data_IF_211251052633
#
_entry.id   IF_211251052633
#
_cell.length_a   1.000
_cell.length_b   1.000
_cell.length_c   1.000
_cell.angle_alpha   90.00
_cell.angle_beta   90.00
_cell.angle_gamma   90.00
#
_symmetry.space_group_name_H-M   'P 1'
#
loop_
_entity.id
_entity.type
_entity.pdbx_description
1 polymer ?
#
# COMPACT_ATOMS: atom_id res chain seq x y z
N UNK A 1 10.15 -7.69 -23.33
CA UNK A 1 9.70 -6.76 -22.15
C UNK A 1 10.86 -5.19 -22.15
N UNK A 2 12.10 -5.59 -22.94
CA UNK A 2 12.96 -4.20 -23.22
C UNK A 2 12.50 -3.38 -24.00
N UNK A 3 10.72 -3.25 -24.50
CA UNK A 3 10.24 -1.85 -25.02
C UNK A 3 9.05 -1.40 -24.65
N UNK A 4 8.74 -1.52 -23.35
CA UNK A 4 7.74 -1.39 -22.88
C UNK A 4 7.71 0.14 -21.92
N UNK A 5 7.24 0.62 -22.33
CA UNK A 5 7.11 2.26 -21.19
C UNK A 5 6.63 2.16 -20.25
N UNK A 6 6.08 1.43 -20.09
CA UNK A 6 4.97 1.22 -18.73
C UNK A 6 6.38 0.28 -17.87
N UNK A 7 6.55 -0.48 -17.87
CA UNK A 7 7.94 -0.97 -17.30
C UNK A 7 9.63 -0.52 -17.12
N UNK A 8 9.83 0.18 -17.99
CA UNK A 8 10.54 1.32 -18.07
C UNK A 8 10.78 2.22 -17.15
N UNK A 9 9.56 3.05 -16.60
CA UNK A 9 9.75 3.96 -15.38
C UNK A 9 9.69 3.46 -14.15
N UNK A 10 9.46 1.85 -13.79
CA UNK A 10 8.87 1.42 -12.75
C UNK A 10 10.60 0.31 -12.55
N UNK A 11 11.29 -0.32 -13.59
CA UNK A 11 12.42 -0.82 -13.45
C UNK A 11 13.24 -0.27 -12.38
N UNK A 12 13.80 0.38 -12.38
CA UNK A 12 14.95 1.20 -11.88
C UNK A 12 14.49 1.01 -10.25
N UNK A 13 13.33 1.02 -10.04
CA UNK A 13 13.14 0.54 -8.40
C UNK A 13 12.72 -0.50 -7.95
N UNK A 14 13.03 -1.59 -8.96
CA UNK A 14 12.47 -2.87 -8.97
C UNK A 14 13.50 -3.82 -9.01
N UNK A 15 13.52 -4.85 -7.63
CA UNK A 15 14.94 -6.03 -7.83
C UNK A 15 15.13 -6.72 -8.77
N UNK A 16 14.92 -6.56 -9.94
CA UNK A 16 14.73 -7.20 -10.97
C UNK A 16 16.05 -6.85 -12.44
N UNK A 17 15.85 -7.23 -13.09
CA UNK A 17 16.63 -6.72 -14.40
C UNK A 17 15.91 -7.48 -15.28
N UNK A 18 16.36 -7.06 -16.54
CA UNK A 18 16.07 -7.97 -18.08
C UNK A 18 17.07 -8.20 -18.44
N UNK A 19 17.40 -9.69 -18.66
CA UNK A 19 17.65 -10.59 -19.23
C UNK A 19 17.48 -11.27 -20.44
N UNK A 20 17.72 -11.58 -21.38
CA UNK A 20 17.05 -12.36 -22.89
C UNK A 20 16.01 -12.16 -23.00
N UNK A 21 15.38 -10.99 -23.02
CA UNK A 21 14.39 -10.56 -22.99
C UNK A 21 13.01 -10.86 -22.24
N UNK A 22 13.76 -11.63 -20.59
CA UNK A 22 12.92 -11.99 -19.48
C UNK A 22 13.10 -11.05 -18.78
N UNK A 23 12.32 -11.06 -17.56
CA UNK A 23 12.68 -10.67 -15.91
C UNK A 23 13.41 -11.74 -15.32
N UNK A 24 14.52 -11.14 -14.47
CA UNK A 24 14.99 -12.05 -14.00
C UNK A 24 15.85 -11.36 -12.88
N UNK A 25 16.01 -12.52 -11.22
CA UNK A 25 16.83 -12.20 -10.70
C UNK A 25 17.90 -11.60 -10.47
N UNK A 26 19.05 -10.95 -10.51
CA UNK A 26 20.09 -9.94 -11.16
C UNK A 26 21.29 -10.82 -10.51
N UNK A 27 21.18 -11.83 -9.85
CA UNK A 27 22.57 -12.65 -8.85
C UNK A 27 21.75 -14.23 -8.98
N UNK A 28 22.30 -15.00 -9.37
CA UNK A 28 22.34 -16.49 -9.12
C UNK A 28 22.48 -16.89 -7.49
N UNK A 29 23.46 -16.34 -6.51
CA UNK A 29 23.56 -16.70 -5.33
C UNK A 29 21.94 -15.65 -4.43
N UNK A 30 21.26 -14.79 -4.94
CA UNK A 30 19.67 -15.08 -4.32
C UNK A 30 18.62 -15.75 -4.36
N UNK A 31 19.03 -16.20 -5.77
CA UNK A 31 18.19 -17.68 -6.58
C UNK A 31 18.52 -18.73 -5.27
N UNK A 32 19.56 -18.75 -5.31
CA UNK A 32 20.11 -20.12 -4.40
C UNK A 32 20.00 -19.91 -2.61
N UNK A 33 19.40 -18.52 -2.02
CA UNK A 33 19.58 -18.57 -0.57
C UNK A 33 17.94 -18.68 -0.42
N UNK A 34 16.98 -18.41 -1.73
CA UNK A 34 16.10 -18.45 -2.16
C UNK A 34 15.27 -19.50 -1.94
N UNK A 35 16.15 -20.12 -2.97
CA UNK A 35 15.71 -21.74 -2.97
C UNK A 35 15.94 -22.32 -1.96
N UNK A 36 16.93 -22.13 -1.06
CA UNK A 36 17.12 -22.85 0.25
C UNK A 36 16.18 -22.61 1.13
N UNK A 37 15.58 -21.42 1.53
CA UNK A 37 13.83 -20.89 2.53
C UNK A 37 12.81 -21.60 2.07
N UNK A 38 12.79 -21.68 0.89
CA UNK A 38 11.60 -22.92 0.63
C UNK A 38 11.69 -24.15 1.13
N UNK A 39 13.30 -24.71 1.36
CA UNK A 39 12.88 -26.00 1.81
C UNK A 39 12.83 -26.16 3.64
N UNK A 40 12.86 -24.86 3.76
CA UNK A 40 12.78 -24.57 5.56
C UNK A 40 13.99 -24.28 6.08
N UNK A 41 13.94 -24.36 7.31
CA UNK A 41 15.19 -23.57 8.42
C UNK A 41 16.21 -24.45 8.60
N UNK A 42 15.89 -26.29 8.33
CA UNK A 42 16.81 -27.30 8.48
C UNK A 42 17.60 -27.09 7.08
N UNK A 43 17.36 -26.72 5.94
CA UNK A 43 18.45 -26.55 5.16
C UNK A 43 18.79 -25.15 4.71
N UNK A 44 18.37 -23.79 4.93
CA UNK A 44 18.59 -22.27 4.89
C UNK A 44 18.81 -22.10 6.17
N UNK A 45 19.17 -22.71 7.53
CA UNK A 45 20.05 -22.32 8.38
C UNK A 45 19.50 -20.85 9.18
N UNK A 46 17.77 -20.81 8.73
CA UNK A 46 17.26 -19.11 8.96
C UNK A 46 15.86 -19.75 9.42
N UNK A 47 16.19 -20.08 11.05
CA UNK A 47 15.28 -20.78 12.54
C UNK A 47 14.93 -19.38 13.37
N UNK A 48 15.52 -18.12 13.06
CA UNK A 48 15.33 -17.26 14.04
C UNK A 48 15.44 -15.74 13.65
N UNK A 49 15.28 -15.08 14.29
CA UNK A 49 15.10 -13.26 13.69
C UNK A 49 16.61 -13.14 13.40
N UNK A 50 17.81 -13.17 14.40
CA UNK A 50 19.38 -13.64 14.15
C UNK A 50 19.63 -13.89 12.77
N UNK A 51 19.46 -15.20 12.46
CA UNK A 51 19.83 -15.67 10.96
C UNK A 51 18.92 -15.24 9.68
N UNK A 52 17.53 -14.77 10.37
CA UNK A 52 16.88 -14.22 9.18
C UNK A 52 17.70 -12.66 8.79
N UNK A 53 17.74 -11.64 9.41
CA UNK A 53 18.70 -10.58 9.69
C UNK A 53 19.98 -10.77 8.69
N UNK A 54 20.91 -11.92 8.89
CA UNK A 54 22.67 -12.22 8.41
C UNK A 54 21.78 -12.71 7.01
N UNK A 55 20.70 -13.04 6.67
CA UNK A 55 20.07 -13.85 5.53
C UNK A 55 19.70 -12.41 4.65
N UNK A 56 19.34 -11.22 5.04
CA UNK A 56 18.45 -10.22 4.39
C UNK A 56 19.71 -9.20 4.00
N UNK A 57 20.85 -9.26 4.63
CA UNK A 57 21.99 -8.77 4.68
C UNK A 57 22.57 -9.57 3.28
N UNK A 58 22.96 -10.82 3.58
CA UNK A 58 23.93 -11.49 2.27
C UNK A 58 22.89 -11.63 1.15
N UNK A 59 21.24 -11.39 0.84
CA UNK A 59 20.14 -11.11 -0.25
C UNK A 59 20.65 -9.86 -0.09
N UNK A 60 20.44 -8.35 0.16
CA UNK A 60 21.27 -7.58 -0.34
C UNK A 60 22.52 -6.96 -0.71
N UNK A 61 23.17 -7.96 0.10
CA UNK A 61 24.89 -8.15 -1.15
C UNK A 61 24.84 -8.52 -2.25
N UNK A 62 24.25 -9.89 -2.27
CA UNK A 62 23.87 -10.73 -3.96
C UNK A 62 23.41 -9.78 -4.87
N UNK A 63 22.05 -8.57 -4.07
CA UNK A 63 21.74 -7.47 -5.40
C UNK A 63 22.56 -6.47 -5.70
N UNK A 64 23.96 -6.44 -4.63
CA UNK A 64 24.89 -5.62 -4.64
C UNK A 64 24.22 -3.79 -4.00
N UNK A 65 22.96 -3.59 -3.43
CA UNK A 65 22.36 -2.61 -2.54
C UNK A 65 23.45 -1.59 -2.21
N UNK A 66 23.54 -0.56 -2.35
CA UNK A 66 24.62 0.96 -1.85
C UNK A 66 24.09 0.96 -0.72
N UNK A 67 22.43 1.36 -0.79
CA UNK A 67 21.81 2.25 0.13
C UNK A 67 21.60 1.35 1.61
N UNK A 68 22.15 1.67 3.20
CA UNK A 68 22.11 1.32 4.33
C UNK A 68 20.55 1.28 4.62
N UNK A 69 20.88 0.11 5.46
CA UNK A 69 19.32 -0.05 6.09
C UNK A 69 19.12 1.17 7.63
N UNK A 70 18.58 1.04 8.02
CA UNK A 70 18.01 2.22 9.07
C UNK A 70 18.87 1.32 10.19
N UNK A 71 19.67 1.92 11.12
CA UNK A 71 20.79 1.64 12.22
C UNK A 71 20.33 0.32 13.20
N UNK A 72 19.33 0.30 13.51
CA UNK A 72 18.33 -0.72 14.00
C UNK A 72 17.62 -1.76 13.49
N UNK A 73 17.38 -2.26 12.15
CA UNK A 73 16.58 -2.42 11.50
C UNK A 73 16.53 -4.44 11.76
N UNK A 74 17.59 -4.54 11.29
CA UNK A 74 18.07 -6.20 12.13
C UNK A 74 17.95 -6.33 13.13
N UNK A 75 18.33 -5.92 14.04
CA UNK A 75 18.09 -5.76 15.84
C UNK A 75 16.56 -5.54 16.03
N UNK A 76 15.79 -5.07 14.98
CA UNK A 76 14.69 -5.02 15.05
C UNK A 76 13.69 -6.22 14.68
N UNK A 77 14.11 -6.84 13.48
CA UNK A 77 13.76 -8.55 12.87
C UNK A 77 14.11 -9.66 14.35
N UNK A 78 15.28 -9.18 14.77
CA UNK A 78 15.61 -10.21 15.85
C UNK A 78 14.98 -10.34 17.25
N UNK A 79 14.40 -8.81 17.47
CA UNK A 79 14.11 -8.44 18.86
C UNK A 79 12.94 -8.99 18.86
N UNK A 80 11.95 -8.92 17.35
CA UNK A 80 10.19 -9.44 17.23
C UNK A 80 10.57 -10.71 17.50
N UNK A 81 11.28 -11.42 16.91
CA UNK A 81 10.68 -13.03 16.34
C UNK A 81 11.81 -13.74 17.47
N UNK A 82 12.91 -13.16 17.82
CA UNK A 82 13.64 -13.76 19.08
C UNK A 82 13.01 -13.95 20.45
N UNK A 83 12.48 -12.49 21.02
CA UNK A 83 12.18 -12.31 21.92
C UNK A 83 10.85 -11.79 22.45
N UNK A 84 9.85 -11.22 21.53
CA UNK A 84 8.64 -10.55 21.72
C UNK A 84 7.92 -11.87 21.32
N UNK A 85 7.79 -12.66 20.28
CA UNK A 85 7.01 -14.05 19.57
C UNK A 85 7.08 -14.69 20.65
N UNK A 86 5.75 -15.13 20.60
CA UNK A 86 5.79 -16.99 21.43
C UNK A 86 7.21 -17.48 20.94
N UNK A 87 7.56 -18.96 21.23
CA UNK A 87 8.77 -19.99 20.81
C UNK A 87 8.40 -20.48 19.54
N UNK A 88 6.51 -20.86 19.89
CA UNK A 88 5.56 -21.66 19.06
C UNK A 88 5.02 -20.93 17.88
N UNK A 89 4.92 -19.58 18.05
CA UNK A 89 4.34 -18.85 16.65
C UNK A 89 5.66 -18.24 15.59
N UNK A 90 7.28 -18.14 16.51
CA UNK A 90 8.33 -17.82 15.86
C UNK A 90 8.66 -19.38 14.81
N UNK A 91 8.69 -20.52 15.47
CA UNK A 91 8.91 -21.41 15.15
C UNK A 91 8.15 -21.68 13.63
N UNK A 92 6.58 -21.55 13.98
CA UNK A 92 5.52 -21.57 12.63
C UNK A 92 6.07 -21.06 11.87
N UNK A 93 6.18 -19.51 11.95
CA UNK A 93 6.77 -18.51 11.18
C UNK A 93 7.87 -18.97 10.38
N UNK A 94 8.64 -19.38 10.77
CA UNK A 94 10.28 -19.70 10.22
C UNK A 94 10.10 -21.35 9.15
N UNK A 95 9.17 -21.77 9.68
CA UNK A 95 8.70 -23.39 9.01
C UNK A 95 7.30 -23.21 7.99
N UNK A 96 6.83 -22.60 7.76
CA UNK A 96 5.39 -22.38 7.46
C UNK A 96 5.41 -21.02 6.31
N UNK A 97 5.71 -19.93 7.12
CA UNK A 97 5.14 -18.52 6.36
C UNK A 97 6.30 -18.13 5.72
N UNK A 98 7.53 -18.16 6.06
CA UNK A 98 9.04 -17.87 4.96
C UNK A 98 9.17 -18.59 4.01
N UNK A 99 9.07 -20.09 3.92
CA UNK A 99 9.46 -21.28 2.77
C UNK A 99 7.96 -20.42 2.02
N UNK A 100 7.06 -20.16 2.41
CA UNK A 100 6.61 -19.51 1.32
C UNK A 100 6.10 -18.07 0.49
N UNK A 101 6.88 -17.41 1.73
CA UNK A 101 7.46 -16.12 1.10
C UNK A 101 8.59 -16.29 0.08
N UNK A 102 9.60 -16.90 0.38
CA UNK A 102 10.47 -17.16 -0.40
C UNK A 102 10.06 -17.80 -1.98
N UNK A 103 9.47 -18.53 -2.04
CA UNK A 103 8.85 -19.46 -2.90
C UNK A 103 7.92 -18.29 -4.23
N UNK A 104 6.85 -17.71 -3.40
CA UNK A 104 6.12 -16.68 -3.76
C UNK A 104 7.58 -15.05 -4.75
N UNK A 105 8.76 -15.39 -4.33
CA UNK A 105 9.74 -14.29 -5.05
C UNK A 105 10.51 -15.20 -5.67
N UNK A 106 10.65 -16.73 -5.40
CA UNK A 106 10.99 -17.43 -6.68
C UNK A 106 10.05 -17.31 -8.21
N UNK A 107 9.15 -17.03 -7.95
CA UNK A 107 8.15 -16.59 -9.11
C UNK A 107 7.90 -15.10 -9.11
N UNK A 108 7.90 -14.38 -8.38
CA UNK A 108 8.00 -12.92 -8.71
C UNK A 108 8.81 -12.34 -10.40
N UNK A 109 9.64 -12.65 -10.85
CA UNK A 109 10.16 -12.30 -12.29
C UNK A 109 8.64 -12.99 -13.20
N UNK A 110 8.48 -13.63 -13.12
CA UNK A 110 7.09 -14.96 -14.01
C UNK A 110 6.03 -13.98 -14.06
N UNK A 111 5.30 -13.79 -12.34
CA UNK A 111 4.25 -12.79 -12.04
C UNK A 111 4.21 -11.59 -12.41
N UNK A 112 5.24 -10.92 -12.86
CA UNK A 112 5.53 -9.53 -13.20
C UNK A 112 5.44 -9.75 -14.54
N UNK A 113 6.25 -10.61 -15.54
CA UNK A 113 5.83 -11.01 -16.47
C UNK A 113 4.28 -11.13 -17.17
N UNK A 114 3.66 -12.15 -16.66
CA UNK A 114 2.22 -12.18 -16.77
C UNK A 114 1.25 -10.87 -16.50
N UNK A 115 1.93 -9.94 -15.26
CA UNK A 115 0.95 -8.95 -15.44
C UNK A 115 1.18 -8.33 -16.45
N UNK A 116 2.04 -7.42 -17.39
CA UNK A 116 2.47 -6.65 -18.22
C UNK A 116 1.91 -7.62 -19.75
N UNK A 117 1.68 -8.95 -19.64
CA UNK A 117 1.34 -9.80 -20.54
C UNK A 117 -0.46 -9.61 -20.53
N UNK A 118 -1.04 -9.75 -19.45
CA UNK A 118 -2.48 -9.06 -19.29
C UNK A 118 -2.92 -7.52 -19.20
N UNK A 119 -1.78 -6.72 -18.69
CA UNK A 119 -2.48 -5.67 -18.49
C UNK A 119 -2.83 -4.77 -19.34
N UNK A 120 -2.37 -4.37 -20.53
CA UNK A 120 -3.31 -4.41 -21.97
C UNK A 120 -4.35 -5.06 -22.50
N UNK A 121 -5.04 -5.79 -21.45
CA UNK A 121 -6.03 -6.57 -21.67
C UNK A 121 -7.48 -6.09 -20.89
N UNK A 122 -6.98 -5.60 -19.95
CA UNK A 122 -7.99 -5.80 -18.43
C UNK A 122 -9.06 -4.50 -18.77
N UNK A 123 -8.57 -3.49 -19.39
CA UNK A 123 -9.62 -2.23 -19.59
C UNK A 123 -9.41 -1.92 -21.20
N UNK A 124 -9.95 -1.73 -21.84
CA UNK A 124 -10.13 -1.87 -23.31
C UNK A 124 -9.49 -0.14 -23.73
N UNK A 125 -8.38 0.17 -24.09
CA UNK A 125 -8.06 1.46 -24.66
C UNK A 125 -6.81 2.35 -22.71
N UNK A 126 -7.24 1.44 -21.93
CA UNK A 126 -6.16 1.97 -21.04
C UNK A 126 -5.29 1.26 -20.49
N UNK A 127 -3.85 1.69 -20.10
CA UNK A 127 -2.61 1.24 -19.86
C UNK A 127 -2.98 0.78 -18.15
N UNK A 128 -3.04 -0.20 -17.93
CA UNK A 128 -2.94 -0.98 -16.65
C UNK A 128 -1.75 -1.26 -15.50
N UNK A 129 -0.72 -1.72 -16.67
CA UNK A 129 0.69 -2.02 -16.49
C UNK A 129 1.32 -1.31 -15.24
N UNK A 130 1.98 -2.25 -14.54
CA UNK A 130 3.19 -1.30 -13.09
C UNK A 130 3.67 -0.37 -13.89
N UNK A 131 3.59 1.10 -13.15
CA UNK A 131 4.43 1.61 -13.76
C UNK A 131 4.57 2.82 -12.66
N UNK A 132 5.06 4.12 -12.60
CA UNK A 132 5.36 5.03 -11.75
C UNK A 132 4.27 5.82 -12.48
N UNK A 133 3.12 6.14 -11.61
CA UNK A 133 2.32 6.89 -12.08
C UNK A 133 2.72 8.61 -11.53
N UNK A 134 3.61 9.19 -12.34
CA UNK A 134 4.06 10.20 -12.24
C UNK A 134 2.88 11.53 -11.72
N UNK A 135 3.33 12.78 -11.13
CA UNK A 135 2.78 13.67 -10.93
C UNK A 135 2.20 14.42 -12.29
N UNK A 136 1.01 15.19 -12.31
CA UNK A 136 0.19 15.51 -13.06
C UNK A 136 0.06 14.65 -14.27
N UNK A 137 0.06 13.64 -14.09
CA UNK A 137 -0.76 12.84 -14.99
C UNK A 137 -1.90 11.62 -14.36
N UNK A 138 -3.01 11.29 -14.87
CA UNK A 138 -3.76 10.42 -14.53
C UNK A 138 -2.94 9.48 -14.83
N UNK A 139 -3.75 8.46 -14.12
CA UNK A 139 -3.71 6.84 -14.78
C UNK A 139 -3.86 5.88 -13.72
N UNK A 140 -4.47 4.77 -14.14
CA UNK A 140 -4.67 3.54 -12.92
C UNK A 140 -3.43 2.21 -13.31
N UNK A 141 -3.28 2.28 -11.89
CA UNK A 141 -2.32 0.48 -12.19
C UNK A 141 -3.16 -0.63 -11.79
N UNK A 142 -2.97 -1.83 -12.55
CA UNK A 142 -4.29 -3.12 -11.21
C UNK A 142 -2.95 -3.77 -10.61
N UNK A 143 -3.14 -4.57 -10.09
CA UNK A 143 -1.96 -5.47 -9.67
C UNK A 143 -2.87 -6.66 -9.14
N UNK A 144 -2.94 -7.79 -9.24
CA UNK A 144 -3.45 -8.99 -8.97
C UNK A 144 -2.71 -9.29 -7.02
N UNK A 145 -3.37 -9.61 -6.13
CA UNK A 145 -2.93 -9.89 -4.98
C UNK A 145 -2.09 -10.67 -4.83
N UNK A 146 -1.71 -11.55 -5.53
CA UNK A 146 -0.44 -12.70 -5.41
C UNK A 146 0.90 -11.67 -6.14
N UNK A 147 0.95 -10.80 -7.01
CA UNK A 147 1.58 -9.70 -7.09
C UNK A 147 1.96 -9.14 -5.68
N UNK A 148 0.81 -8.32 -5.62
CA UNK A 148 0.77 -7.48 -4.07
C UNK A 148 1.87 -7.85 -3.21
N UNK A 149 1.33 -9.30 -2.77
CA UNK A 149 2.13 -10.21 -2.14
C UNK A 149 3.75 -10.32 -2.50
N UNK A 150 4.14 -10.88 -3.57
CA UNK A 150 5.25 -10.99 -3.93
C UNK A 150 6.40 -9.35 -3.69
N UNK A 151 5.89 -8.44 -4.09
CA UNK A 151 6.44 -6.67 -3.94
C UNK A 151 6.49 -6.31 -2.29
N UNK A 152 5.25 -6.88 -1.03
CA UNK A 152 4.89 -6.74 -0.38
C UNK A 152 6.10 -7.82 0.46
N UNK A 153 6.48 -8.80 0.50
CA UNK A 153 7.60 -10.09 0.55
C UNK A 153 9.18 -9.02 0.34
N UNK A 154 9.08 -8.47 -1.07
CA UNK A 154 10.05 -7.90 -1.42
C UNK A 154 10.60 -6.68 -0.54
N UNK A 155 9.98 -5.64 0.54
CA UNK A 155 9.82 -4.51 1.18
C UNK A 155 10.10 -5.92 2.49
N UNK A 156 9.81 -6.83 2.98
CA UNK A 156 9.92 -7.17 3.98
C UNK A 156 11.66 -7.70 4.30
N UNK A 157 11.71 -8.30 2.85
CA UNK A 157 13.36 -8.48 2.88
C UNK A 157 14.08 -7.18 2.67
N UNK A 158 13.81 -5.95 2.74
CA UNK A 158 14.04 -4.84 2.10
C UNK A 158 15.16 -5.05 0.80
N UNK A 159 14.13 -5.71 -0.52
CA UNK A 159 15.35 -5.79 -1.39
C UNK A 159 15.55 -4.36 -2.36
N UNK A 160 14.33 -4.08 -2.12
CA UNK A 160 13.97 -2.50 -2.94
C UNK A 160 15.10 -1.74 -3.07
N UNK A 161 15.76 -1.56 -4.28
CA UNK A 161 16.24 -0.12 -4.57
C UNK A 161 15.80 1.33 -4.20
N UNK A 162 16.73 2.02 -3.26
CA UNK A 162 16.01 2.95 -2.55
C UNK A 162 17.12 4.20 -2.81
N UNK A 163 18.12 4.00 -3.41
CA UNK A 163 19.07 5.25 -3.29
C UNK A 163 18.28 6.44 -4.18
N UNK A 164 17.76 6.68 -5.39
CA UNK A 164 16.77 7.60 -6.17
C UNK A 164 15.24 7.84 -5.71
N UNK A 165 14.96 7.04 -4.84
CA UNK A 165 13.58 7.36 -4.65
C UNK A 165 13.43 8.69 -3.92
N UNK A 166 14.11 9.43 -3.07
CA UNK A 166 14.13 10.63 -2.24
C UNK A 166 13.83 11.78 -3.80
N UNK A 167 15.06 11.85 -4.66
CA UNK A 167 14.88 12.85 -5.81
C UNK A 167 14.02 12.64 -6.49
N UNK A 168 12.72 11.13 -6.46
CA UNK A 168 11.87 10.94 -7.62
C UNK A 168 10.42 11.30 -6.76
N UNK A 169 10.57 11.52 -5.37
CA UNK A 169 9.66 12.22 -5.00
C UNK A 169 8.62 10.92 -4.34
N UNK A 170 9.25 9.66 -4.07
CA UNK A 170 8.97 8.05 -3.87
C UNK A 170 8.27 8.26 -2.46
N UNK A 171 7.81 7.58 -1.83
CA UNK A 171 7.80 7.37 -0.26
C UNK A 171 8.76 6.41 -0.37
N UNK A 172 9.18 6.05 0.93
CA UNK A 172 9.94 4.30 1.37
C UNK A 172 9.20 3.70 0.88
N UNK A 173 9.82 2.36 0.90
CA UNK A 173 9.12 1.42 0.63
C UNK A 173 9.94 -0.16 1.53
N UNK A 174 10.75 -0.37 1.70
CA UNK A 174 11.45 -1.25 2.55
C UNK A 174 11.15 -1.46 3.76
N UNK A 175 10.91 -2.14 4.99
CA UNK A 175 10.63 -2.28 6.03
C UNK A 175 11.50 -1.75 7.42
N UNK A 176 12.68 -2.04 6.89
CA UNK A 176 13.90 -1.81 7.63
C UNK A 176 13.55 -0.25 8.72
N UNK A 177 13.10 0.72 8.34
CA UNK A 177 12.27 1.70 9.25
C UNK A 177 11.36 1.31 10.19
N UNK A 178 10.40 0.49 9.60
CA UNK A 178 9.63 -0.07 10.66
C UNK A 178 9.87 -0.94 11.73
N UNK A 179 10.84 -2.19 11.41
CA UNK A 179 11.05 -2.73 11.99
C UNK A 179 12.43 -2.28 13.25
N UNK A 180 13.47 -0.96 12.81
CA UNK A 180 14.25 -0.25 13.41
C UNK A 180 13.18 0.92 14.35
N UNK A 181 12.34 1.03 13.78
CA UNK A 181 11.53 1.57 15.12
C UNK A 181 11.15 1.01 16.64
N UNK A 182 11.14 -0.47 16.31
CA UNK A 182 11.34 -1.12 17.77
C UNK A 182 11.94 -1.02 18.66
N UNK A 183 13.58 -0.56 18.07
CA UNK A 183 14.18 -0.80 19.29
C UNK A 183 14.38 0.30 19.75
N UNK A 184 13.82 1.55 19.17
CA UNK A 184 14.39 3.07 19.34
C UNK A 184 13.54 3.92 20.37
N UNK A 185 12.84 3.34 21.05
CA UNK A 185 11.81 3.67 22.07
C UNK A 185 11.40 3.22 23.15
N UNK A 186 11.49 3.58 24.43
CA UNK A 186 11.24 2.67 25.96
C UNK A 186 9.84 2.46 25.87
N UNK A 187 8.46 3.08 24.81
CA UNK A 187 7.43 2.10 24.94
C UNK A 187 6.67 2.05 23.46
N UNK A 188 7.06 0.50 23.02
CA UNK A 188 6.58 0.67 21.50
C UNK A 188 5.79 -0.40 21.53
N UNK A 189 4.88 -0.11 21.95
CA UNK A 189 3.72 -1.44 21.94
C UNK A 189 2.93 -1.25 20.72
N UNK A 190 2.43 0.12 20.38
CA UNK A 190 1.66 0.36 18.98
C UNK A 190 2.53 0.17 18.01
N UNK A 191 3.87 -0.04 18.12
CA UNK A 191 5.15 0.04 16.78
C UNK A 191 5.10 -1.69 16.63
N UNK A 192 5.26 -2.31 17.83
CA UNK A 192 4.56 -4.00 17.69
C UNK A 192 3.59 -4.53 17.44
N UNK A 193 2.45 -4.02 17.37
CA UNK A 193 1.27 -3.94 16.88
C UNK A 193 1.35 -4.00 15.47
N UNK A 194 1.82 -2.67 15.28
CA UNK A 194 1.81 -2.28 13.52
C UNK A 194 2.51 -3.67 12.71
N UNK A 195 3.87 -3.48 13.33
CA UNK A 195 4.41 -4.97 12.75
C UNK A 195 3.32 -6.17 12.99
N UNK A 196 2.81 -6.39 14.12
CA UNK A 196 2.09 -7.52 14.16
C UNK A 196 0.97 -7.73 12.80
N UNK A 197 0.48 -6.82 12.75
CA UNK A 197 -0.55 -6.89 11.36
C UNK A 197 -0.11 -7.14 10.29
N UNK A 198 1.53 -6.84 9.87
CA UNK A 198 2.30 -6.94 8.86
C UNK A 198 2.51 -8.74 8.58
N UNK A 199 2.66 -9.01 9.81
CA UNK A 199 3.16 -10.45 9.75
C UNK A 199 1.92 -11.53 9.79
N UNK A 200 0.70 -10.86 10.36
CA UNK A 200 -0.05 -11.31 9.96
C UNK A 200 -1.05 -11.74 8.65
N UNK A 201 -0.39 -10.54 8.02
CA UNK A 201 -0.69 -10.37 6.27
C UNK A 201 -0.03 -11.85 5.95
N UNK A 202 1.25 -11.89 5.66
CA UNK A 202 1.56 -12.75 5.62
C UNK A 202 1.87 -14.26 6.05
N UNK A 203 1.21 -14.06 6.55
CA UNK A 203 0.52 -15.52 7.44
C UNK A 203 -0.96 -15.74 6.80
N UNK A 204 -2.09 -15.25 6.25
CA UNK A 204 -2.86 -15.09 5.47
C UNK A 204 -2.74 -15.56 4.28
N UNK A 205 -1.76 -14.81 3.41
CA UNK A 205 -0.84 -14.96 2.30
C UNK A 205 -0.44 -16.30 2.52
N UNK A 206 0.36 -17.02 3.28
CA UNK A 206 1.14 -18.37 3.00
C UNK A 206 0.18 -19.42 3.65
N UNK A 207 -1.12 -19.07 3.57
CA UNK A 207 -2.40 -20.32 3.84
C UNK A 207 -3.79 -20.05 2.90
N UNK A 208 -3.55 -19.18 2.38
CA UNK A 208 -4.65 -18.78 1.18
C UNK A 208 -4.44 -17.37 0.62
N UNK A 209 -3.87 -17.21 -0.85
CA UNK A 209 -3.73 -16.52 -1.53
C UNK A 209 -5.61 -16.63 -1.99
N UNK A 210 -5.56 -15.12 -1.93
CA UNK A 210 -7.30 -14.09 -1.79
C UNK A 210 -7.02 -14.10 -3.79
N UNK A 211 -7.68 -15.09 -4.82
CA UNK A 211 -7.96 -14.52 -6.36
C UNK A 211 -8.04 -13.04 -6.13
N UNK A 212 -7.58 -11.86 -6.43
CA UNK A 212 -8.38 -10.88 -6.73
C UNK A 212 -7.44 -9.68 -7.50
N UNK A 213 -7.83 -8.06 -7.26
CA UNK A 213 -7.42 -7.49 -7.89
C UNK A 213 -7.07 -6.70 -6.60
N UNK A 214 -6.18 -5.19 -7.27
CA UNK A 214 -6.22 -4.12 -6.13
C UNK A 214 -6.05 -3.50 -7.31
N UNK A 215 -6.89 -2.44 -7.48
CA UNK A 215 -6.72 -0.78 -8.46
C UNK A 215 -5.88 0.43 -7.86
N UNK A 216 -5.12 0.79 -8.27
CA UNK A 216 -4.59 2.58 -7.78
C UNK A 216 -4.19 3.49 -9.17
N UNK A 217 -5.37 4.56 -8.64
CA UNK A 217 -5.62 5.13 -9.96
C UNK A 217 -5.12 6.70 -9.20
N UNK A 218 -4.49 6.97 -9.79
CA UNK A 218 -3.90 8.61 -9.69
C UNK A 218 -5.01 9.55 -10.31
N UNK A 219 -5.66 10.14 -9.82
CA UNK A 219 -6.84 11.42 -10.08
C UNK A 219 -6.25 12.38 -10.26
N UNK A 220 -6.63 13.18 -11.42
CA UNK A 220 -6.20 14.82 -11.33
C UNK A 220 -7.66 15.37 -11.35
N UNK A 221 -7.93 16.94 -10.85
CA UNK A 221 -8.52 18.29 -11.26
C UNK A 221 -8.63 18.31 -12.09
N UNK A 222 -9.44 18.05 -13.86
CA UNK A 222 -9.16 18.94 -14.77
C UNK A 222 -9.98 19.79 -14.91
N UNK A 223 -10.05 21.04 -14.59
CA UNK A 223 -10.65 21.74 -14.41
C UNK A 223 -11.08 22.54 -16.63
N UNK A 224 -12.21 22.51 -16.84
CA UNK A 224 -12.75 22.53 -17.96
C UNK A 224 -12.08 24.31 -18.56
N UNK A 225 -11.72 23.82 -19.81
CA UNK A 225 -10.85 25.22 -20.70
C UNK A 225 -11.39 26.37 -20.14
N UNK A 226 -10.25 27.40 -19.70
CA UNK A 226 -11.00 28.54 -19.22
C UNK A 226 -10.81 28.96 -17.78
N UNK A 227 -10.99 28.31 -16.53
CA UNK A 227 -10.59 28.33 -15.38
C UNK A 227 -9.62 28.16 -14.67
N UNK A 228 -8.33 28.84 -14.55
CA UNK A 228 -7.24 28.31 -13.77
C UNK A 228 -6.86 27.55 -12.73
N UNK A 229 -8.39 27.38 -11.66
CA UNK A 229 -8.29 26.78 -10.66
C UNK A 229 -9.69 26.47 -10.21
N UNK A 230 -10.12 25.52 -8.88
CA UNK A 230 -11.41 25.87 -8.11
C UNK A 230 -11.28 27.25 -6.81
N UNK A 231 -11.35 28.34 -8.12
CA UNK A 231 -10.86 29.92 -7.14
C UNK A 231 -12.15 29.81 -6.24
N UNK A 232 -12.00 31.33 -5.28
CA UNK A 232 -12.96 31.48 -4.61
C UNK A 232 -14.37 32.36 -5.34
N UNK A 233 -14.22 31.97 -6.60
CA UNK A 233 -14.84 33.00 -7.55
C UNK A 233 -16.07 31.75 -8.08
N UNK A 234 -15.48 30.70 -8.19
CA UNK A 234 -16.07 29.48 -8.62
C UNK A 234 -17.13 29.02 -7.37
N UNK A 235 -16.25 29.09 -6.12
CA UNK A 235 -17.42 28.65 -5.07
C UNK A 235 -18.50 29.68 -4.43
N UNK A 236 -18.17 30.96 -4.83
CA UNK A 236 -19.43 32.24 -4.47
C UNK A 236 -19.95 32.20 -5.41
N UNK A 237 -20.10 31.62 -6.73
CA UNK A 237 -20.87 31.51 -7.53
C UNK A 237 -21.58 30.66 -7.23
N UNK A 238 -21.68 29.37 -6.83
CA UNK A 238 -22.29 27.86 -6.74
C UNK A 238 -23.80 28.02 -6.20
N UNK A 239 -24.63 27.45 -7.14
CA UNK A 239 -25.97 27.71 -6.20
C UNK A 239 -26.00 26.05 -6.32
N UNK A 240 -25.50 24.98 -6.32
CA UNK A 240 -25.81 23.66 -5.75
C UNK A 240 -26.25 23.20 -4.42
N UNK A 241 -27.26 22.66 -4.46
CA UNK A 241 -27.98 22.45 -3.03
C UNK A 241 -27.02 21.48 -2.18
N UNK A 242 -26.98 21.89 -1.20
CA UNK A 242 -26.44 20.73 -0.23
C UNK A 242 -26.48 19.67 0.07
N UNK A 243 -26.22 18.34 -0.09
CA UNK A 243 -26.26 17.28 -0.77
C UNK A 243 -26.42 16.51 1.47
N UNK A 244 -27.50 15.37 1.94
CA UNK A 244 -27.68 15.43 2.70
C UNK A 244 -26.80 14.52 3.46
N UNK A 245 -26.45 14.73 4.90
CA UNK A 245 -25.01 14.46 5.77
C UNK A 245 -26.27 13.97 6.97
N UNK A 246 -25.19 12.52 6.95
CA UNK A 246 -25.69 11.84 8.65
C UNK A 246 -24.64 11.83 9.45
N UNK A 247 -24.44 11.90 10.80
CA UNK A 247 -23.25 12.49 11.49
C UNK A 247 -23.24 11.39 12.88
N UNK A 248 -22.47 10.84 13.07
CA UNK A 248 -22.27 9.51 13.92
C UNK A 248 -21.06 9.91 14.84
N UNK A 249 -21.39 9.61 15.82
CA UNK A 249 -20.77 10.47 17.42
C UNK A 249 -19.99 9.04 17.51
N UNK A 250 -19.94 7.54 16.77
CA UNK A 250 -19.20 6.77 17.24
C UNK A 250 -19.34 5.81 15.83
N UNK A 251 -18.28 4.88 15.93
CA UNK A 251 -18.10 4.04 14.72
C UNK A 251 -16.89 4.34 14.17
N UNK A 252 -16.33 3.82 13.08
CA UNK A 252 -15.24 4.12 12.48
C UNK A 252 -15.10 4.12 10.84
N UNK A 253 -14.67 4.64 9.91
CA UNK A 253 -14.47 5.21 8.70
C UNK A 253 -14.94 3.75 8.17
N UNK A 254 -14.17 1.98 8.11
CA UNK A 254 -13.93 1.27 7.36
C UNK A 254 -14.99 0.62 7.95
N UNK A 255 -15.31 0.91 9.14
CA UNK A 255 -16.48 -0.26 10.03
C UNK A 255 -18.34 0.66 9.59
N UNK A 256 -18.29 1.01 8.50
CA UNK A 256 -19.38 1.96 7.88
C UNK A 256 -19.90 0.59 7.25
N UNK A 257 -21.29 0.59 7.52
CA UNK A 257 -22.06 -0.67 7.28
C UNK A 257 -22.75 -0.49 5.51
N UNK A 258 -22.82 1.06 5.39
CA UNK A 258 -23.55 1.31 3.76
C UNK A 258 -22.22 1.70 2.78
N UNK A 259 -22.29 0.66 2.06
CA UNK A 259 -20.71 1.20 0.74
C UNK A 259 -20.63 2.52 0.55
N UNK A 260 -19.54 3.23 0.51
CA UNK A 260 -19.33 4.77 0.47
C UNK A 260 -17.84 4.71 0.41
N UNK A 261 -17.45 5.73 -0.24
CA UNK A 261 -15.92 6.39 -0.31
C UNK A 261 -15.51 6.03 0.52
N UNK A 262 -14.46 5.29 1.32
CA UNK A 262 -13.86 5.85 2.86
C UNK A 262 -12.80 6.26 2.37
N UNK A 263 -12.72 7.70 2.73
CA UNK A 263 -11.53 9.03 3.01
C UNK A 263 -10.45 8.32 4.01
N UNK A 264 -9.09 8.15 3.38
CA UNK A 264 -8.02 8.03 3.88
C UNK A 264 -7.48 9.50 4.23
N UNK A 265 -7.22 9.67 5.86
CA UNK A 265 -6.59 11.48 6.41
C UNK A 265 -5.01 11.44 5.45
N UNK A 266 -5.11 11.49 4.49
CA UNK A 266 -3.20 10.84 3.96
C UNK A 266 -2.66 12.28 3.93
N UNK A 267 -1.26 11.66 4.07
CA UNK A 267 -0.67 12.49 3.73
C UNK A 267 0.09 12.91 2.40
N UNK A 268 0.57 13.92 1.87
CA UNK A 268 0.60 14.42 0.62
C UNK A 268 1.84 12.92 -0.69
N UNK A 269 2.99 12.60 0.82
CA UNK A 269 3.26 10.97 0.22
C UNK A 269 2.31 9.62 0.93
N UNK A 270 1.31 9.48 0.07
CA UNK A 270 1.01 8.18 0.04
C UNK A 270 1.48 7.44 1.17
N UNK A 271 0.48 6.85 2.54
CA UNK A 271 1.01 5.77 3.75
C UNK A 271 1.94 6.80 4.38
N UNK A 272 1.94 7.82 4.29
CA UNK A 272 2.80 8.70 5.98
C UNK A 272 3.80 7.83 6.74
N UNK A 273 3.34 7.86 7.56
CA UNK A 273 4.23 7.10 8.49
C UNK A 273 4.34 6.12 8.84
N UNK A 274 3.48 5.05 7.86
CA UNK A 274 2.91 3.66 8.03
C UNK A 274 4.16 2.63 8.06
N UNK A 275 5.15 3.01 7.62
CA UNK A 275 6.59 2.18 7.99
C UNK A 275 7.86 3.19 8.42
N UNK A 276 7.33 3.35 9.44
CA UNK A 276 7.92 4.14 10.12
C UNK A 276 6.86 3.80 11.69
N UNK A 277 7.44 5.41 12.72
CA UNK A 277 6.69 5.48 13.89
C UNK A 277 5.00 5.84 13.79
N UNK A 278 4.81 6.20 12.57
CA UNK A 278 3.31 7.01 12.54
C UNK A 278 2.18 5.84 12.69
N UNK A 279 0.97 6.45 13.82
CA UNK A 279 0.21 5.66 14.00
C UNK A 279 -1.14 6.55 13.69
N UNK A 280 -1.70 6.91 13.14
CA UNK A 280 -3.14 7.81 13.30
C UNK A 280 -3.90 6.99 12.51
N UNK A 281 -4.89 7.82 11.74
CA UNK A 281 -5.94 6.88 11.05
C UNK A 281 -5.32 6.68 9.34
N UNK A 282 -4.22 7.43 8.77
CA UNK A 282 -3.97 7.00 7.15
C UNK A 282 -2.85 5.50 7.62
N UNK A 283 -2.08 5.87 9.02
CA UNK A 283 -1.19 4.21 9.03
C UNK A 283 -1.60 3.40 9.54
N UNK A 284 -2.67 3.43 10.37
CA UNK A 284 -3.50 2.29 10.94
C UNK A 284 -4.12 1.77 9.67
N UNK A 285 -4.88 2.22 8.78
CA UNK A 285 -5.26 1.84 7.38
C UNK A 285 -4.44 0.98 6.44
N UNK A 286 -3.10 1.39 6.52
CA UNK A 286 -1.96 1.13 6.20
C UNK A 286 -1.92 -0.61 6.80
N UNK A 287 -2.00 -0.31 8.15
CA UNK A 287 -1.33 -1.84 8.63
C UNK A 287 -2.91 -2.57 8.73
N UNK A 288 -3.65 -2.31 8.97
CA UNK A 288 -4.61 -3.53 8.61
C UNK A 288 -4.81 -3.78 7.27
N UNK A 289 -4.84 -3.39 6.20
CA UNK A 289 -5.05 -3.38 4.81
C UNK A 289 -3.91 -2.87 4.52
N UNK A 290 -3.11 -3.90 4.60
CA UNK A 290 -1.16 -4.03 4.03
C UNK A 290 -0.77 -4.00 2.60
N UNK A 291 -2.36 -4.45 1.52
CA UNK A 291 -2.25 -4.39 0.18
C UNK A 291 -2.06 -2.50 -0.16
N UNK A 292 -2.49 -1.80 0.73
CA UNK A 292 -2.21 0.18 0.29
C UNK A 292 -1.16 0.41 0.22
N UNK A 293 0.30 -0.53 1.34
CA UNK A 293 1.68 -0.26 1.31
C UNK A 293 2.63 -0.34 -0.18
N UNK A 294 2.31 -1.50 -0.90
CA UNK A 294 1.98 -1.66 -2.49
C UNK A 294 2.46 0.20 -3.59
N UNK A 295 1.19 0.42 -2.60
CA UNK A 295 1.02 1.86 -3.99
C UNK A 295 2.23 3.07 -3.86
N UNK A 296 3.00 3.04 -2.13
CA UNK A 296 4.16 3.66 -1.78
C UNK A 296 4.89 3.23 -3.00
N UNK A 297 5.08 2.25 -3.73
CA UNK A 297 6.59 1.87 -4.30
C UNK A 297 5.93 2.89 -5.70
N UNK A 298 5.30 2.48 -6.05
CA UNK A 298 4.89 3.61 -7.59
C UNK A 298 4.18 5.26 -7.75
N UNK A 299 3.89 5.08 -6.79
CA UNK A 299 2.58 6.48 -6.61
C UNK A 299 3.90 7.55 -5.60
N UNK A 300 4.17 8.88 -6.58
CA UNK A 300 5.18 9.75 -5.99
C UNK A 300 4.17 10.71 -5.03
N UNK A 301 5.07 11.70 -4.18
CA UNK A 301 3.99 12.90 -3.58
C UNK A 301 2.67 13.55 -4.41
N UNK A 302 1.79 13.72 -3.88
CA UNK A 302 0.40 14.46 -4.48
C UNK A 302 0.76 15.76 -4.60
N UNK A 303 0.66 16.26 -5.86
CA UNK A 303 0.46 17.77 -5.61
C UNK A 303 -1.28 18.35 -5.71
N UNK A 304 -1.68 19.89 -5.18
CA UNK A 304 -2.89 20.08 -4.23
C UNK A 304 -3.65 19.59 -5.39
N UNK A 305 -3.94 19.12 -6.68
CA UNK A 305 -4.54 19.03 -7.65
C UNK A 305 -5.42 17.56 -7.71
N UNK A 306 -4.57 16.37 -7.34
CA UNK A 306 -4.88 15.23 -7.33
C UNK A 306 -4.95 14.72 -6.03
N UNK A 307 -5.82 13.46 -6.42
CA UNK A 307 -6.20 12.68 -5.10
C UNK A 307 -5.71 10.64 -6.08
N UNK A 308 -5.15 9.96 -4.80
CA UNK A 308 -5.64 8.53 -5.30
C UNK A 308 -6.23 7.86 -4.62
N UNK A 309 -7.07 6.97 -5.12
CA UNK A 309 -8.04 6.43 -4.80
C UNK A 309 -7.55 4.61 -5.49
N UNK A 310 -7.80 3.90 -4.28
CA UNK A 310 -7.63 2.69 -4.20
C UNK A 310 -9.15 1.66 -3.85
N UNK A 311 -8.98 0.46 -4.97
CA UNK A 311 -9.74 -0.28 -4.69
C UNK A 311 -9.76 -1.51 -5.08
N UNK A 312 -10.17 -2.49 -3.61
CA UNK A 312 -10.21 -4.17 -3.58
C UNK A 312 -9.05 -4.33 -2.79
N UNK A 313 -8.32 -3.81 -1.86
CA UNK A 313 -7.42 -3.41 -0.63
C UNK A 313 -8.37 -4.03 0.22
N UNK A 314 -7.86 -6.01 0.49
CA UNK A 314 -8.89 -6.29 1.46
C UNK A 314 -8.25 -5.90 3.00
N UNK A 315 -8.88 -6.13 3.74
CA UNK A 315 -8.69 -5.78 5.72
C UNK A 315 -8.15 -7.29 5.94
N UNK A 316 -7.39 -7.51 6.68
CA UNK A 316 -6.99 -8.79 7.07
C UNK A 316 -6.48 -8.35 8.62
N UNK A 317 -6.77 -7.59 8.90
CA UNK A 317 -6.68 -7.52 11.18
C UNK A 317 -7.81 -6.62 11.61
N UNK A 318 -8.29 -7.20 12.97
CA UNK A 318 -8.88 -6.22 13.45
C UNK A 318 -7.94 -5.87 14.59
N UNK A 319 -8.43 -4.24 14.87
CA UNK A 319 -7.55 -3.70 15.84
C UNK A 319 -8.87 -2.59 16.91
N UNK A 320 -7.60 -2.50 18.12
CA UNK A 320 -8.27 -1.63 19.16
C UNK A 320 -7.47 -0.57 19.39
N UNK A 321 -7.77 0.34 19.44
CA UNK A 321 -7.02 1.85 20.60
C UNK A 321 -6.93 2.32 18.89
N UNK A 322 -5.80 3.40 19.93
CA UNK A 322 -5.54 4.34 18.04
C UNK A 322 -4.08 5.33 18.92
N UNK A 323 -3.44 5.58 17.76
CA UNK A 323 -1.81 6.03 18.41
C UNK A 323 -0.96 5.47 18.91
N UNK A 324 -0.76 5.61 20.07
CA UNK A 324 0.20 4.52 21.08
C UNK A 324 -0.64 4.19 21.90
N UNK A 325 -2.03 3.86 21.98
CA UNK A 325 -2.81 2.80 22.29
C UNK A 325 -2.88 1.89 21.09
N UNK A 326 -2.67 1.84 19.55
CA UNK A 326 -3.35 0.93 19.14
C UNK A 326 -3.05 -0.54 19.36
N UNK A 327 -3.42 -1.42 19.10
CA UNK A 327 -3.30 -2.91 19.12
C UNK A 327 -4.20 -3.96 18.18
N UNK A 328 -3.22 -4.37 17.83
CA UNK A 328 -3.45 -5.51 16.71
C UNK A 328 -4.14 -6.52 17.73
N UNK A 329 -5.53 -7.16 17.11
CA UNK A 329 -6.99 -8.35 18.01
C UNK A 329 -7.50 -9.24 17.17
N UNK A 330 -6.33 -9.60 15.90
CA UNK A 330 -6.94 -10.80 15.15
C UNK A 330 -7.33 -10.61 14.25
N UNK A 331 -7.68 -12.18 13.46
CA UNK A 331 -8.12 -12.12 11.94
C UNK A 331 -9.26 -11.52 11.65
N UNK A 332 -9.09 -10.10 10.87
CA UNK A 332 -10.40 -10.09 9.86
C UNK A 332 -10.85 -11.29 8.99
N UNK A 333 -12.12 -11.67 8.97
CA UNK A 333 -12.27 -12.34 7.45
C UNK A 333 -13.08 -10.78 6.88
N UNK A 334 -12.81 -10.78 5.53
CA UNK A 334 -13.34 -9.52 4.91
C UNK A 334 -14.76 -10.17 3.99
N UNK A 335 -15.79 -9.59 4.12
CA UNK A 335 -17.11 -10.90 4.07
C UNK A 335 -17.69 -9.62 3.12
N UNK A 336 -16.91 -8.52 2.43
CA UNK A 336 -17.51 -7.57 1.54
C UNK A 336 -17.54 -8.01 0.27
N UNK A 337 -19.23 -7.29 -0.76
CA UNK A 337 -18.90 -7.76 -2.00
C UNK A 337 -17.61 -7.33 -2.54
N UNK A 338 -16.84 -8.52 -4.01
CA UNK A 338 -16.21 -7.89 -5.31
C UNK A 338 -17.13 -8.08 -6.47
N UNK A 339 -16.26 -6.86 -6.77
CA UNK A 339 -16.78 -6.58 -8.33
C UNK A 339 -16.58 -7.85 -9.59
N UNK A 340 -16.64 -7.36 -10.52
CA UNK A 340 -16.36 -8.64 -11.49
C UNK A 340 -14.54 -8.56 -11.70
N UNK A 341 -14.02 -7.81 -11.26
CA UNK A 341 -12.17 -8.34 -11.21
C UNK A 341 -12.01 -8.80 -10.06
N UNK A 342 -12.81 -9.27 -8.86
CA UNK A 342 -12.46 -9.77 -7.69
C UNK A 342 -12.07 -8.73 -6.73
N UNK A 343 -12.63 -7.56 -6.84
CA UNK A 343 -12.17 -6.83 -5.99
C UNK A 343 -13.24 -6.38 -5.11
N UNK A 344 -12.72 -5.90 -3.78
CA UNK A 344 -13.98 -5.43 -2.43
C UNK A 344 -14.10 -4.26 -3.35
N UNK A 345 -15.54 -4.05 -2.86
CA UNK A 345 -16.14 -2.82 -3.51
C UNK A 345 -15.74 -1.39 -2.76
N UNK A 346 -15.38 -1.56 -1.19
CA UNK A 346 -14.60 -0.66 -0.34
C UNK A 346 -13.54 0.29 -1.24
N UNK A 347 -13.64 1.66 -1.39
CA UNK A 347 -12.92 2.38 -2.18
C UNK A 347 -12.36 3.32 -1.30
N UNK A 348 -10.93 3.38 -0.80
CA UNK A 348 -10.13 4.33 -0.22
C UNK A 348 -9.94 5.38 -0.86
N UNK A 349 -10.03 6.48 -0.48
CA UNK A 349 -9.83 8.04 -1.50
C UNK A 349 -9.07 8.31 -0.41
N UNK A 350 -7.92 8.82 -1.21
CA UNK A 350 -6.81 9.65 -0.44
C UNK A 350 -7.22 11.19 -1.30
N UNK A 351 -8.23 12.04 -0.60
CA UNK A 351 -8.45 13.51 -0.74
C UNK A 351 -9.50 13.78 -1.79
N UNK A 352 -10.20 14.77 -1.55
CA UNK A 352 -11.47 15.12 -2.34
C UNK A 352 -11.49 15.42 -4.22
N UNK A 353 -11.92 14.38 -4.82
CA UNK A 353 -11.92 15.16 -6.43
C UNK A 353 -13.02 14.87 -6.75
N UNK A 354 -13.64 16.65 -7.30
CA UNK A 354 -14.43 16.37 -8.12
C UNK A 354 -14.55 15.64 -9.07
N UNK A 355 -15.74 14.26 -8.93
CA UNK A 355 -16.16 13.66 -10.31
C UNK A 355 -16.52 14.25 -11.16
N UNK A 356 -15.93 15.19 -12.21
CA UNK A 356 -16.60 15.76 -13.54
C UNK A 356 -17.17 14.73 -14.87
N UNK A 357 -18.52 14.51 -14.40
CA UNK A 357 -18.83 13.65 -15.24
C UNK A 357 -19.14 14.36 -17.02
N UNK A 358 -18.25 13.14 -17.08
CA UNK A 358 -18.06 13.69 -19.06
C UNK A 358 -16.96 14.20 -19.55
N UNK A 359 -16.10 13.51 -19.89
CA UNK A 359 -15.11 13.69 -21.16
C UNK A 359 -14.69 12.35 -22.03
N UNK A 360 -15.29 12.11 -23.17
CA UNK A 360 -14.75 11.04 -23.96
C UNK A 360 -13.61 10.14 -24.13
N UNK A 361 -13.82 9.08 -23.78
CA UNK A 361 -12.85 7.50 -24.27
C UNK A 361 -11.38 7.78 -23.18
N UNK A 362 -11.58 8.52 -22.10
CA UNK A 362 -11.21 7.84 -20.93
C UNK A 362 -12.13 6.99 -19.87
N UNK A 363 -12.56 5.93 -20.01
CA UNK A 363 -13.07 5.07 -19.17
C UNK A 363 -12.31 5.19 -17.81
N UNK A 364 -12.92 6.12 -17.30
CA UNK A 364 -12.41 5.96 -15.44
C UNK A 364 -13.57 4.90 -15.22
N UNK A 365 -13.84 4.04 -14.10
CA UNK A 365 -15.00 3.11 -13.49
C UNK A 365 -15.48 4.14 -12.88
N UNK A 366 -16.83 4.92 -13.69
CA UNK A 366 -17.73 5.29 -12.97
C UNK A 366 -18.53 5.19 -12.28
N UNK A 367 -19.07 5.45 -11.38
CA UNK A 367 -19.14 5.24 -10.13
C UNK A 367 -20.60 5.09 -10.61
N UNK A 368 -21.74 4.19 -10.23
CA UNK A 368 -23.11 4.04 -9.95
C UNK A 368 -23.55 5.38 -9.36
N UNK A 369 -24.66 6.25 -9.65
CA UNK A 369 -25.26 7.35 -9.10
C UNK A 369 -25.63 7.06 -7.44
N UNK A 370 -25.52 7.42 -6.12
CA UNK A 370 -25.30 7.56 -5.26
C UNK A 370 -24.51 6.96 -4.74
N UNK A 371 -23.44 6.38 -4.56
CA UNK A 371 -22.28 5.93 -3.65
C UNK A 371 -22.52 7.23 -2.37
N UNK A 372 -22.30 7.05 -1.65
CA UNK A 372 -21.87 7.93 0.12
C UNK A 372 -20.61 8.20 0.14
N UNK A 373 -20.64 9.30 0.83
CA UNK A 373 -18.67 9.46 0.97
C UNK A 373 -18.51 9.05 2.83
N UNK A 374 -17.85 8.31 3.78
CA UNK A 374 -17.46 8.19 4.87
C UNK A 374 -16.51 8.86 5.19
N UNK A 375 -16.22 9.37 5.98
CA UNK A 375 -15.59 10.74 6.38
C UNK A 375 -15.59 11.31 7.91
N UNK A 376 -14.55 11.77 8.22
CA UNK A 376 -14.57 12.53 9.56
C UNK A 376 -13.65 13.84 9.69
N UNK A 377 -13.01 13.52 10.93
CA UNK A 377 -12.35 14.80 11.55
C UNK A 377 -10.93 15.09 10.65
N UNK A 378 -11.11 15.19 8.99
CA UNK A 378 -10.06 15.28 8.09
C UNK A 378 -9.41 16.26 8.44
N UNK A 379 -7.82 16.09 8.66
CA UNK A 379 -6.69 17.22 9.19
C UNK A 379 -6.78 18.38 10.31
N UNK A 380 -7.87 17.39 11.28
CA UNK A 380 -8.14 17.92 12.25
C UNK A 380 -7.46 17.38 13.78
N UNK A 381 -6.63 16.41 13.41
CA UNK A 381 -5.45 15.71 14.75
C UNK A 381 -4.17 16.46 14.09
N UNK A 382 -3.19 15.47 13.49
CA UNK A 382 -1.50 15.69 13.58
C UNK A 382 -1.70 17.07 12.70
N UNK A 383 -2.83 17.59 11.81
CA UNK A 383 -2.23 18.65 10.85
C UNK A 383 -3.26 19.82 11.85
N UNK A 384 -4.00 19.50 12.76
CA UNK A 384 -4.48 20.79 13.61
C UNK A 384 -5.69 21.61 13.04
N UNK A 385 -6.01 21.32 11.98
CA UNK A 385 -7.43 22.17 11.42
C UNK A 385 -7.96 22.13 12.26
N UNK A 386 -9.25 23.00 12.46
CA UNK A 386 -10.70 23.04 13.11
C UNK A 386 -11.91 22.46 12.62
N UNK A 387 -11.91 21.54 13.50
CA UNK A 387 -13.19 20.21 12.69
C UNK A 387 -14.80 20.97 12.69
N UNK A 388 -15.06 22.18 12.87
CA UNK A 388 -16.26 22.44 12.15
C UNK A 388 -15.94 23.37 11.30
N UNK A 389 -14.99 24.12 11.02
CA UNK A 389 -14.51 24.49 9.48
C UNK A 389 -14.42 23.34 7.97
N UNK A 390 -13.39 22.43 8.84
CA UNK A 390 -13.33 21.01 7.89
C UNK A 390 -14.56 20.78 7.42
N UNK A 391 -15.43 20.35 8.37
CA UNK A 391 -17.02 19.41 7.88
C UNK A 391 -17.84 20.18 7.48
N UNK A 392 -17.87 21.30 7.17
CA UNK A 392 -18.66 22.17 6.24
C UNK A 392 -17.41 22.70 5.44
N UNK A 393 -16.61 22.57 4.78
CA UNK A 393 -15.71 22.30 3.52
C UNK A 393 -15.55 20.95 2.68
N UNK A 394 -15.80 20.38 3.46
CA UNK A 394 -16.17 18.55 3.25
C UNK A 394 -17.56 18.55 2.48
N UNK A 395 -18.28 19.49 3.21
CA UNK A 395 -19.83 18.66 2.57
C UNK A 395 -20.10 19.80 1.53
N UNK A 396 -19.42 21.08 1.72
CA UNK A 396 -19.71 22.11 0.22
C UNK A 396 -18.69 21.08 -0.68
N UNK A 397 -17.63 20.59 -0.63
CA UNK A 397 -17.27 19.92 -1.65
C UNK A 397 -18.03 18.51 -2.15
N UNK A 398 -18.24 17.85 -1.42
CA UNK A 398 -19.15 16.32 -1.63
C UNK A 398 -20.35 17.03 -2.27
N UNK A 399 -21.05 17.71 -1.96
CA UNK A 399 -22.61 18.47 -2.48
C UNK A 399 -22.19 19.17 -4.16
N UNK A 400 -20.88 19.35 -3.80
CA UNK A 400 -20.54 19.92 -5.43
C UNK A 400 -20.11 19.06 -6.60
N UNK A 401 -20.06 17.52 -6.18
CA UNK A 401 -19.94 16.75 -7.35
C UNK A 401 -20.93 15.95 -7.36
#
# INVERSE_FOLDING_TARGET
MEKREDLETILPYLPLKIQDLSLSWPSPNLVEILEAMTKGPSHSGVDSGRSLSDSISDMRQALSLTSYLSSSALQGYALLFDERMSKEESSRWFNEVLPEMACLLLRFPSLLELHYLNSDNLINGTKTGLRVLGPNKAGIVFLSQELIGALLSCSFFCLFPVDDRGSNHLPIINFDKLFGSLINTGQNEHQENKIKCIIHYFQRLSSCISPGFVSFERKILSLEQGSSCLDEGFWRKSTVNLCPVEVHTYGLIEDHSVEALEVDFANKNLGGGALRKGCVQEEIRFMINPELIVGMLFLPTMEVTEAIEVVGAERFSHYTGYSSSFRFSGDYIDTKETDVFGRETNKALCGFLHVCKKQGNAQCIDHEDGVGVATGNWGCGAYGGDPELKSLLQWLAVSQV
#
